data_IF_728036437529
#
_entry.id   IF_728036437529
#
_cell.length_a   1.000
_cell.length_b   1.000
_cell.length_c   1.000
_cell.angle_alpha   90.00
_cell.angle_beta   90.00
_cell.angle_gamma   90.00
#
_symmetry.space_group_name_H-M   'P 1'
#
loop_
_entity.id
_entity.type
_entity.pdbx_description
1 polymer ?
#
# COMPACT_ATOMS: atom_id res chain seq x y z
N UNK A 1 10.15 -32.04 24.32
CA UNK A 1 9.80 -30.16 23.78
C UNK A 1 9.20 -30.11 22.60
N UNK A 2 7.54 -29.34 23.26
CA UNK A 2 6.63 -28.91 22.37
C UNK A 2 7.14 -27.26 22.00
N UNK A 3 7.54 -27.09 20.92
CA UNK A 3 8.05 -25.96 20.37
C UNK A 3 7.44 -25.31 19.24
N UNK A 4 6.16 -24.34 19.13
CA UNK A 4 5.39 -23.88 18.49
C UNK A 4 6.04 -22.85 17.82
N UNK A 5 5.70 -22.66 16.44
CA UNK A 5 6.27 -21.71 15.26
C UNK A 5 4.99 -20.78 15.32
N UNK A 6 4.89 -19.60 15.48
CA UNK A 6 3.85 -18.29 15.30
C UNK A 6 4.48 -17.71 13.85
N UNK A 7 3.77 -17.64 12.75
CA UNK A 7 4.41 -16.43 11.75
C UNK A 7 3.49 -15.50 11.50
N UNK A 8 3.40 -14.26 11.68
CA UNK A 8 2.59 -13.22 11.62
C UNK A 8 3.79 -11.72 10.40
N UNK A 9 2.57 -11.55 9.74
CA UNK A 9 3.32 -9.88 9.08
C UNK A 9 3.12 -8.65 10.15
N UNK A 10 3.37 -7.96 10.41
CA UNK A 10 3.78 -6.88 11.60
C UNK A 10 4.13 -5.49 10.95
N UNK A 11 3.66 -4.29 11.07
CA UNK A 11 4.34 -3.25 10.75
C UNK A 11 5.58 -2.88 11.63
N UNK A 12 6.91 -2.77 11.13
CA UNK A 12 8.10 -2.25 11.70
C UNK A 12 8.03 -1.23 12.59
N UNK A 13 8.93 -1.65 13.97
CA UNK A 13 8.01 -0.29 14.59
C UNK A 13 7.20 -0.11 15.77
N UNK A 14 5.71 -0.88 15.05
CA UNK A 14 4.89 -0.33 15.63
C UNK A 14 4.54 -1.68 15.99
N UNK A 15 4.61 -2.95 16.09
CA UNK A 15 3.82 -3.99 16.50
C UNK A 15 2.92 -4.01 17.38
N UNK A 16 1.90 -4.55 17.42
CA UNK A 16 0.62 -4.62 19.08
C UNK A 16 0.39 -5.77 19.25
N UNK A 17 -0.24 -5.86 20.50
CA UNK A 17 -0.74 -6.79 21.33
C UNK A 17 -2.35 -7.25 20.19
N UNK A 18 -2.46 -6.76 19.17
CA UNK A 18 -3.82 -6.73 18.28
C UNK A 18 -3.66 -7.84 17.56
N UNK A 19 -4.50 -8.17 16.69
CA UNK A 19 -4.32 -9.21 15.44
C UNK A 19 -3.42 -8.68 14.46
N UNK A 20 -2.85 -9.66 14.31
CA UNK A 20 -2.62 -11.27 13.91
C UNK A 20 -1.71 -11.79 15.56
N UNK A 21 -1.18 -10.87 16.48
CA UNK A 21 0.08 -11.75 17.57
C UNK A 21 -1.03 -11.77 18.43
N UNK A 22 -1.86 -11.85 18.87
CA UNK A 22 -2.55 -11.54 20.28
C UNK A 22 -3.37 -13.02 20.31
N UNK A 23 -4.12 -13.31 19.18
CA UNK A 23 -4.91 -14.81 19.02
C UNK A 23 -4.21 -15.63 18.63
N UNK A 24 -3.05 -15.11 18.28
CA UNK A 24 -2.02 -16.88 18.04
C UNK A 24 -0.67 -16.63 19.07
N UNK A 25 -0.45 -16.14 20.09
CA UNK A 25 0.14 -15.93 21.10
C UNK A 25 -0.21 -16.11 22.32
N UNK A 26 -1.62 -15.92 22.43
CA UNK A 26 -2.32 -15.89 23.82
C UNK A 26 -2.63 -17.40 24.01
N UNK A 27 -2.99 -18.18 23.27
CA UNK A 27 -3.14 -19.64 24.10
C UNK A 27 -1.25 -20.19 24.12
N UNK A 28 -1.06 -19.74 23.54
CA UNK A 28 0.76 -20.42 24.15
C UNK A 28 1.10 -19.80 25.72
N UNK A 29 0.81 -18.98 26.39
CA UNK A 29 0.80 -18.87 27.96
C UNK A 29 1.74 -17.76 27.58
N UNK A 30 2.61 -17.34 26.41
CA UNK A 30 3.71 -16.08 26.65
C UNK A 30 3.21 -14.98 27.34
N UNK A 31 4.11 -13.99 27.76
CA UNK A 31 4.57 -12.54 28.06
C UNK A 31 3.94 -11.78 26.77
N UNK A 32 2.77 -11.80 26.09
CA UNK A 32 2.73 -10.53 24.83
C UNK A 32 3.39 -9.23 24.79
N UNK A 33 3.45 -8.93 25.69
CA UNK A 33 4.27 -7.43 26.16
C UNK A 33 5.48 -7.49 25.85
N UNK A 34 5.95 -8.31 26.47
CA UNK A 34 7.80 -8.72 25.95
C UNK A 34 7.87 -9.27 24.76
N UNK A 35 6.94 -9.84 24.03
CA UNK A 35 7.21 -10.45 22.83
C UNK A 35 7.20 -9.36 21.73
N UNK A 36 6.18 -8.32 21.73
CA UNK A 36 5.67 -7.08 21.50
C UNK A 36 6.97 -5.91 21.56
N UNK A 37 7.20 -5.80 22.63
CA UNK A 37 8.52 -4.87 23.01
C UNK A 37 9.84 -5.58 22.40
N UNK A 38 9.98 -6.61 21.62
CA UNK A 38 11.21 -7.03 21.71
C UNK A 38 11.17 -7.15 19.99
N UNK A 39 10.29 -7.77 19.58
CA UNK A 39 9.43 -7.54 18.11
C UNK A 39 9.76 -6.10 17.61
N UNK A 40 9.28 -5.09 18.07
CA UNK A 40 9.70 -3.34 18.04
C UNK A 40 10.95 -3.38 18.17
N UNK A 41 11.81 -3.62 18.44
CA UNK A 41 13.01 -3.21 19.16
C UNK A 41 13.83 -3.76 17.48
N UNK A 42 13.80 -5.48 17.38
CA UNK A 42 14.39 -5.37 16.17
C UNK A 42 13.75 -5.34 14.82
N UNK A 43 12.98 -4.71 14.74
CA UNK A 43 12.16 -4.09 13.77
C UNK A 43 12.33 -2.77 13.60
N UNK A 44 12.53 -1.80 14.21
CA UNK A 44 13.12 -0.64 14.01
C UNK A 44 13.35 0.04 12.62
N UNK A 45 14.73 -0.54 12.35
CA UNK A 45 15.42 -0.36 11.01
C UNK A 45 14.36 -0.10 10.17
N UNK A 46 13.56 -1.70 9.70
CA UNK A 46 12.07 -1.16 8.60
C UNK A 46 10.67 -0.64 9.51
N UNK A 47 11.10 0.77 9.74
CA UNK A 47 9.84 1.14 10.47
C UNK A 47 9.13 2.19 9.37
N UNK A 48 7.50 1.47 9.32
CA UNK A 48 6.59 1.88 8.64
C UNK A 48 6.50 1.00 7.16
N UNK A 49 7.01 -0.26 7.46
CA UNK A 49 6.82 -1.33 6.34
C UNK A 49 6.60 -2.43 7.52
N UNK A 50 5.59 -3.56 6.44
CA UNK A 50 5.03 -4.74 6.84
C UNK A 50 6.38 -5.98 6.59
N UNK A 51 6.88 -6.40 8.01
CA UNK A 51 7.57 -7.20 8.28
C UNK A 51 7.34 -8.76 8.53
N UNK A 52 7.91 -9.39 7.63
CA UNK A 52 7.52 -10.75 8.58
C UNK A 52 8.39 -11.00 9.70
N UNK A 53 7.69 -11.67 10.65
CA UNK A 53 8.30 -12.12 12.21
C UNK A 53 7.83 -13.49 12.21
N UNK A 54 8.56 -14.29 12.96
CA UNK A 54 8.65 -15.33 13.19
C UNK A 54 8.99 -16.04 14.44
N UNK A 55 7.94 -16.17 15.20
CA UNK A 55 8.06 -16.50 17.12
C UNK A 55 7.92 -17.57 17.11
N UNK A 56 9.09 -18.39 17.40
CA UNK A 56 9.54 -19.58 18.40
C UNK A 56 9.26 -19.82 19.35
N UNK A 57 8.06 -20.30 20.07
CA UNK A 57 7.49 -20.36 21.27
C UNK A 57 7.49 -21.95 22.29
N UNK A 58 8.43 -21.94 22.89
CA UNK A 58 8.77 -23.23 23.95
C UNK A 58 7.69 -23.21 24.79
N UNK A 59 6.35 -24.30 24.83
CA UNK A 59 5.29 -24.37 25.33
C UNK A 59 5.25 -24.83 26.99
N UNK A 60 6.50 -25.22 27.19
CA UNK A 60 6.57 -26.17 28.65
C UNK A 60 7.61 -24.42 29.55
N UNK A 61 8.54 -24.07 28.70
CA UNK A 61 9.14 -23.22 29.28
C UNK A 61 8.40 -21.59 29.68
N UNK A 62 7.82 -21.63 28.58
CA UNK A 62 7.34 -20.27 27.95
C UNK A 62 8.10 -19.19 27.54
N UNK A 63 9.02 -19.80 27.06
CA UNK A 63 10.38 -19.19 26.37
C UNK A 63 10.16 -18.68 24.93
N UNK A 64 10.73 -17.21 24.72
CA UNK A 64 10.44 -17.34 23.28
C UNK A 64 11.66 -16.93 22.39
N UNK A 65 11.74 -17.43 21.18
CA UNK A 65 13.07 -16.81 20.14
C UNK A 65 12.33 -16.06 18.87
N UNK A 66 12.61 -14.81 19.05
CA UNK A 66 11.96 -13.77 17.80
C UNK A 66 13.11 -13.65 16.40
N UNK A 67 12.66 -14.62 15.13
CA UNK A 67 13.42 -14.27 13.85
C UNK A 67 12.90 -13.50 13.37
N UNK A 68 13.32 -12.09 12.90
CA UNK A 68 12.84 -11.05 11.76
C UNK A 68 13.64 -11.06 10.60
N UNK A 69 12.50 -11.81 9.61
CA UNK A 69 12.51 -11.91 8.08
C UNK A 69 12.63 -10.20 7.72
N UNK A 70 13.53 -10.63 6.22
CA UNK A 70 13.58 -8.86 5.42
C UNK A 70 12.09 -9.00 4.65
N UNK A 71 11.78 -7.53 4.77
CA UNK A 71 10.26 -7.03 4.20
C UNK A 71 10.08 -7.85 2.90
N UNK A 72 8.83 -7.61 2.29
CA UNK A 72 8.31 -8.18 0.62
C UNK A 72 8.81 -7.31 -0.15
N UNK A 73 9.56 -7.79 -1.14
CA UNK A 73 10.40 -7.13 -2.33
C UNK A 73 9.54 -5.61 -2.77
N UNK A 74 8.18 -6.07 -2.94
CA UNK A 74 6.91 -5.10 -3.12
C UNK A 74 6.67 -3.50 -2.39
N UNK A 75 7.30 -4.13 -0.84
CA UNK A 75 7.37 -3.58 0.11
C UNK A 75 8.51 -2.32 0.10
N UNK A 76 9.92 -3.03 0.03
CA UNK A 76 10.98 -2.09 0.09
C UNK A 76 10.58 -1.46 -1.69
N UNK A 77 10.06 -1.59 -2.67
CA UNK A 77 9.98 -1.04 -4.28
C UNK A 77 9.56 0.31 -3.97
N UNK A 78 8.05 -0.07 -2.56
CA UNK A 78 7.01 0.79 -2.68
C UNK A 78 7.51 2.29 -1.60
N UNK A 79 8.59 1.73 -0.66
CA UNK A 79 9.27 2.72 -0.24
C UNK A 79 10.37 3.57 -0.97
N UNK A 80 10.95 3.03 -1.71
CA UNK A 80 12.09 3.76 -2.81
C UNK A 80 11.36 4.37 -3.37
N UNK A 81 10.31 4.11 -4.36
CA UNK A 81 9.63 5.22 -5.14
C UNK A 81 8.33 6.06 -4.42
N UNK A 82 8.57 6.18 -3.56
CA UNK A 82 7.42 6.67 -2.34
C UNK A 82 6.22 6.37 -2.90
N UNK A 83 5.35 5.44 -3.10
CA UNK A 83 4.47 4.90 -3.58
C UNK A 83 3.44 4.23 -2.32
N UNK A 84 2.12 4.80 -2.43
CA UNK A 84 1.50 3.64 -1.32
C UNK A 84 0.64 2.75 -1.95
N UNK A 85 0.44 2.97 -3.38
CA UNK A 85 -0.46 1.57 -3.89
C UNK A 85 0.42 1.53 -5.06
N UNK A 86 0.75 -0.23 -5.27
CA UNK A 86 1.08 -0.65 -6.78
C UNK A 86 -0.44 -0.25 -7.88
N UNK A 87 -0.31 -0.10 -9.14
CA UNK A 87 -0.63 -0.52 -10.18
C UNK A 87 -2.10 -1.65 -10.00
N UNK A 88 -3.28 -1.60 -10.22
CA UNK A 88 -3.92 -2.42 -9.98
C UNK A 88 -3.86 -3.27 -11.61
N UNK A 89 -3.79 -2.44 -12.61
CA UNK A 89 -3.86 -3.09 -13.95
C UNK A 89 -2.49 -3.10 -14.80
N UNK A 90 -0.91 -3.64 -13.93
CA UNK A 90 0.67 -3.69 -13.93
C UNK A 90 0.87 -3.61 -16.09
N UNK A 91 -0.03 -4.57 -16.41
CA UNK A 91 0.36 -4.29 -18.21
C UNK A 91 0.31 -3.00 -18.78
N UNK A 92 -1.20 -2.23 -18.31
CA UNK A 92 -1.38 -1.23 -18.66
C UNK A 92 -1.34 0.36 -18.26
N UNK A 93 -0.99 0.27 -16.94
CA UNK A 93 -0.98 1.29 -16.14
C UNK A 93 0.23 1.85 -15.94
N UNK A 94 1.25 2.23 -16.03
CA UNK A 94 2.44 2.40 -15.42
C UNK A 94 2.44 3.86 -14.73
N UNK A 95 2.66 3.51 -12.77
CA UNK A 95 2.37 4.32 -11.93
C UNK A 95 4.04 5.13 -11.62
N UNK A 96 4.65 4.39 -11.82
CA UNK A 96 6.10 5.42 -11.30
C UNK A 96 7.35 4.55 -11.71
N UNK A 97 8.42 5.28 -11.90
CA UNK A 97 9.90 4.42 -12.09
C UNK A 97 10.79 4.41 -11.32
N UNK A 98 11.87 3.54 -11.35
CA UNK A 98 12.77 3.44 -10.52
C UNK A 98 13.93 3.32 -11.17
N UNK A 99 14.92 3.86 -10.77
CA UNK A 99 16.44 3.53 -11.29
C UNK A 99 17.22 2.47 -10.81
N UNK A 100 18.27 2.01 -11.60
CA UNK A 100 18.85 0.57 -11.47
C UNK A 100 19.51 0.30 -10.18
N UNK A 101 20.29 1.86 -9.70
CA UNK A 101 20.91 1.68 -8.18
C UNK A 101 19.91 1.23 -7.42
N UNK A 102 18.59 2.08 -7.29
CA UNK A 102 17.54 1.32 -6.50
C UNK A 102 17.11 0.31 -6.19
N UNK A 103 17.26 -0.38 -7.30
CA UNK A 103 17.27 -2.04 -7.53
C UNK A 103 18.28 -2.63 -7.01
N UNK A 104 19.91 -2.26 -7.20
CA UNK A 104 20.23 -2.78 -6.67
C UNK A 104 20.58 -3.00 -5.29
N UNK A 105 20.44 -1.67 -4.38
CA UNK A 105 20.03 -1.47 -3.01
C UNK A 105 19.01 -2.34 -2.23
N UNK A 106 17.88 -2.73 -3.04
CA UNK A 106 16.73 -3.33 -2.77
C UNK A 106 17.46 -4.76 -2.75
N UNK A 107 18.14 -5.28 -3.75
CA UNK A 107 18.38 -6.55 -4.27
C UNK A 107 19.51 -7.01 -3.18
N UNK A 108 20.46 -6.35 -2.71
CA UNK A 108 21.09 -6.20 -1.35
C UNK A 108 20.76 -6.32 -0.09
N UNK A 109 19.53 -5.27 0.23
CA UNK A 109 18.78 -6.02 1.70
C UNK A 109 18.32 -7.29 1.73
N UNK A 110 17.56 -7.76 0.29
CA UNK A 110 17.08 -8.93 0.34
C UNK A 110 17.86 -10.03 -0.12
N UNK A 111 19.15 -9.65 -0.18
CA UNK A 111 20.08 -11.13 -0.36
C UNK A 111 19.85 -12.46 -0.02
N UNK A 112 19.38 -12.56 1.50
CA UNK A 112 19.85 -13.90 1.64
C UNK A 112 17.90 -14.54 1.51
N UNK A 113 17.05 -13.62 0.98
CA UNK A 113 15.95 -13.62 0.88
C UNK A 113 15.71 -14.26 -0.80
N UNK A 114 16.23 -13.86 -1.61
CA UNK A 114 16.63 -14.10 -2.95
C UNK A 114 17.39 -15.21 -3.17
N UNK A 115 16.87 -15.95 -4.48
CA UNK A 115 17.00 -16.90 -4.74
C UNK A 115 18.11 -17.07 -5.89
N UNK A 116 18.77 -15.73 -6.90
CA UNK A 116 19.54 -15.85 -7.49
C UNK A 116 21.34 -15.96 -6.72
N UNK A 117 21.55 -16.96 -7.53
CA UNK A 117 23.37 -16.66 -7.06
C UNK A 117 24.27 -15.56 -7.04
N UNK A 118 24.25 -14.84 -8.18
CA UNK A 118 24.80 -13.35 -8.48
C UNK A 118 23.74 -12.22 -8.51
N UNK A 119 24.55 -11.69 -8.05
CA UNK A 119 23.56 -10.06 -7.56
C UNK A 119 23.11 -9.72 -8.66
N UNK A 120 23.54 -9.76 -9.80
CA UNK A 120 23.30 -9.74 -11.41
C UNK A 120 21.61 -10.12 -11.66
N UNK A 121 21.32 -11.70 -11.20
CA UNK A 121 20.22 -13.18 -11.06
C UNK A 121 19.19 -11.73 -10.33
N UNK A 122 19.81 -11.73 -9.03
CA UNK A 122 18.90 -10.62 -8.04
C UNK A 122 18.28 -9.79 -8.51
N UNK A 123 18.80 -9.12 -9.41
CA UNK A 123 18.18 -7.97 -9.76
C UNK A 123 17.49 -7.90 -10.68
N UNK A 124 17.83 -8.88 -11.80
CA UNK A 124 16.46 -9.14 -12.40
C UNK A 124 15.12 -10.24 -11.22
N UNK A 125 15.55 -10.38 -10.25
CA UNK A 125 14.01 -11.18 -9.64
C UNK A 125 13.28 -9.95 -9.31
N UNK A 126 13.69 -9.03 -9.09
CA UNK A 126 13.69 -7.65 -8.65
C UNK A 126 12.58 -6.88 -9.38
N UNK A 127 13.25 -6.81 -10.32
CA UNK A 127 12.92 -6.25 -11.85
C UNK A 127 11.91 -6.51 -12.72
N UNK A 128 11.81 -8.12 -11.98
CA UNK A 128 10.58 -8.71 -12.03
C UNK A 128 9.30 -8.83 -11.76
N UNK A 129 9.63 -8.21 -10.21
CA UNK A 129 8.44 -7.59 -9.28
C UNK A 129 7.80 -6.39 -9.77
N UNK A 130 9.00 -5.27 -10.17
CA UNK A 130 8.27 -4.48 -10.82
C UNK A 130 7.64 -4.16 -11.84
N UNK A 131 7.65 -5.50 -12.65
CA UNK A 131 6.69 -5.40 -13.91
C UNK A 131 5.32 -6.02 -13.28
N UNK A 132 5.48 -6.69 -12.12
CA UNK A 132 4.03 -7.25 -11.40
C UNK A 132 3.00 -5.97 -10.78
N UNK A 133 4.30 -4.70 -10.78
CA UNK A 133 3.76 -4.11 -10.08
C UNK A 133 3.22 -2.57 -10.75
N UNK A 134 3.61 -2.91 -11.94
CA UNK A 134 3.17 -1.51 -13.12
C UNK A 134 4.57 -0.67 -12.64
N UNK A 135 5.82 -0.82 -12.55
CA UNK A 135 6.47 0.27 -12.47
C UNK A 135 7.34 0.01 -13.68
N UNK A 136 8.27 1.27 -14.27
CA UNK A 136 8.83 1.07 -14.94
C UNK A 136 10.76 1.02 -14.44
N UNK A 137 11.17 1.05 -15.01
CA UNK A 137 12.80 0.52 -14.62
C UNK A 137 13.53 1.49 -15.62
N UNK A 138 14.77 2.42 -15.09
CA UNK A 138 15.04 3.40 -16.22
C UNK A 138 13.84 3.82 -17.28
N UNK A 139 12.45 4.41 -17.18
CA UNK A 139 11.68 5.09 -18.26
C UNK A 139 11.45 3.60 -19.16
N UNK A 140 11.52 2.32 -18.88
CA UNK A 140 11.51 1.38 -19.78
C UNK A 140 10.66 0.34 -18.98
N UNK A 141 9.67 -0.72 -19.97
CA UNK A 141 9.04 -1.56 -19.64
C UNK A 141 9.79 -2.56 -18.61
N UNK A 142 9.83 -3.03 -17.41
CA UNK A 142 11.03 -3.88 -16.85
C UNK A 142 11.65 -4.90 -17.58
N UNK A 143 10.65 -5.74 -18.55
CA UNK A 143 10.82 -6.77 -19.87
C UNK A 143 11.97 -6.25 -20.72
N UNK A 144 11.96 -4.75 -20.69
CA UNK A 144 13.30 -4.50 -21.88
C UNK A 144 14.75 -4.22 -21.18
N UNK A 145 14.23 -3.88 -20.10
CA UNK A 145 15.12 -3.81 -19.01
C UNK A 145 15.87 -4.74 -18.86
N UNK A 146 15.12 -6.19 -18.29
CA UNK A 146 15.73 -7.36 -17.92
C UNK A 146 16.78 -7.87 -19.05
N UNK A 147 16.24 -7.27 -20.29
CA UNK A 147 17.30 -7.92 -21.67
C UNK A 147 18.57 -7.05 -21.70
N UNK A 148 18.33 -5.50 -21.18
CA UNK A 148 19.14 -4.94 -21.38
C UNK A 148 20.39 -5.17 -19.83
N UNK A 149 19.88 -5.77 -19.04
CA UNK A 149 20.77 -6.50 -18.04
C UNK A 149 21.38 -7.32 -18.49
N UNK A 150 20.59 -8.79 -19.39
CA UNK A 150 21.25 -9.90 -19.50
C UNK A 150 22.51 -9.21 -21.01
N UNK A 151 21.98 -8.25 -21.90
CA UNK A 151 22.78 -7.59 -22.80
C UNK A 151 24.29 -7.05 -22.52
N UNK A 152 24.14 -6.77 -20.48
CA UNK A 152 25.51 -6.68 -19.92
C UNK A 152 25.63 -4.96 -19.76
N UNK A 153 24.13 -4.35 -19.96
CA UNK A 153 24.21 -2.85 -20.49
C UNK A 153 24.49 -2.38 -18.82
N UNK A 154 23.96 -3.12 -17.65
CA UNK A 154 24.29 -2.60 -16.28
C UNK A 154 25.45 -3.15 -15.69
N UNK A 155 26.40 -4.25 -16.40
CA UNK A 155 27.00 -5.18 -15.94
C UNK A 155 28.19 -4.45 -14.79
N UNK A 156 28.35 -3.16 -15.32
CA UNK A 156 29.41 -2.44 -14.17
C UNK A 156 28.71 -1.82 -13.17
N UNK A 157 27.69 -1.12 -13.32
CA UNK A 157 26.92 -0.83 -12.36
C UNK A 157 26.32 -1.57 -11.16
N UNK A 158 25.91 -2.81 -11.50
CA UNK A 158 26.00 -3.85 -10.50
C UNK A 158 27.10 -4.28 -10.14
N UNK A 159 28.54 -3.98 -10.36
CA UNK A 159 29.59 -5.07 -10.30
C UNK A 159 29.99 -4.40 -9.24
N UNK A 160 30.19 -2.61 -9.76
CA UNK A 160 30.83 -1.40 -8.02
C UNK A 160 29.67 -1.62 -7.27
N UNK A 161 28.36 -2.03 -7.18
CA UNK A 161 27.34 -2.12 -6.06
C UNK A 161 26.99 -0.82 -6.19
N UNK A 162 26.45 0.24 -7.04
CA UNK A 162 25.96 1.44 -6.97
C UNK A 162 24.88 1.62 -6.66
N UNK A 163 24.84 2.16 -4.69
CA UNK A 163 23.33 2.30 -4.40
C UNK A 163 23.12 3.32 -4.17
N UNK A 164 24.40 3.92 -4.21
CA UNK A 164 23.90 6.32 -4.07
C UNK A 164 23.67 6.50 -5.45
N UNK A 165 22.38 7.69 -5.23
CA UNK A 165 22.49 8.09 -6.72
C UNK A 165 22.96 9.30 -6.53
N UNK A 166 23.63 9.73 -7.73
CA UNK A 166 24.08 10.77 -8.47
C UNK A 166 23.26 12.32 -8.55
N UNK A 167 23.29 13.33 -8.05
CA UNK A 167 22.46 14.55 -7.42
C UNK A 167 22.12 14.92 -8.85
N UNK A 168 22.40 14.46 -10.14
CA UNK A 168 22.37 14.54 -11.47
C UNK A 168 20.89 13.40 -11.95
N UNK A 169 20.86 12.30 -11.22
CA UNK A 169 20.55 11.52 -11.65
C UNK A 169 19.15 11.77 -10.78
N UNK A 170 19.11 12.04 -9.09
CA UNK A 170 17.75 12.25 -8.30
C UNK A 170 17.25 13.58 -9.12
N UNK A 171 17.87 14.60 -10.10
CA UNK A 171 16.96 15.58 -10.67
C UNK A 171 16.24 14.73 -11.83
N UNK A 172 16.80 13.88 -12.57
CA UNK A 172 16.39 13.40 -13.99
C UNK A 172 14.85 12.25 -12.99
N UNK A 173 15.10 11.79 -12.06
CA UNK A 173 13.68 11.03 -11.20
C UNK A 173 12.69 11.96 -10.93
N UNK A 174 13.12 13.40 -10.65
CA UNK A 174 11.93 14.21 -10.61
C UNK A 174 11.01 14.67 -11.36
N UNK A 175 11.59 14.94 -12.48
CA UNK A 175 11.32 15.46 -13.67
C UNK A 175 10.12 14.00 -14.27
N UNK A 176 10.82 12.83 -14.26
CA UNK A 176 9.91 12.11 -14.62
C UNK A 176 8.66 11.11 -13.94
N UNK A 177 8.92 11.39 -12.84
CA UNK A 177 7.89 11.16 -11.62
C UNK A 177 7.18 12.60 -12.29
N UNK A 178 7.38 13.41 -12.70
CA UNK A 178 6.11 14.74 -12.74
C UNK A 178 5.59 14.51 -14.53
N UNK A 179 6.59 13.98 -15.09
CA UNK A 179 5.85 13.40 -16.30
C UNK A 179 4.91 12.34 -16.38
N UNK A 180 5.21 11.69 -15.41
CA UNK A 180 4.40 10.46 -15.19
C UNK A 180 3.19 10.72 -14.48
N UNK A 181 3.40 11.94 -13.29
CA UNK A 181 2.07 12.36 -13.03
C UNK A 181 1.04 13.48 -14.15
N UNK A 182 2.02 14.08 -14.88
CA UNK A 182 1.16 14.87 -15.76
C UNK A 182 0.45 13.85 -16.83
N UNK A 183 1.35 12.94 -17.55
CA UNK A 183 0.39 11.95 -18.41
C UNK A 183 -1.10 10.78 -17.56
N UNK A 184 -0.22 10.55 -16.21
CA UNK A 184 -1.85 9.96 -15.38
C UNK A 184 -2.90 11.21 -15.57
N UNK A 185 -2.26 12.37 -14.92
CA UNK A 185 -3.78 13.60 -15.09
C UNK A 185 -4.05 13.69 -16.28
N UNK A 186 -3.35 13.70 -17.18
CA UNK A 186 -4.22 14.23 -18.93
C UNK A 186 -5.08 12.78 -19.28
N UNK A 187 -4.70 11.44 -19.08
CA UNK A 187 -5.64 10.08 -19.55
C UNK A 187 -6.73 9.85 -18.14
N UNK A 188 -6.62 10.18 -17.25
CA UNK A 188 -7.78 10.55 -16.26
C UNK A 188 -8.45 12.13 -16.52
N UNK A 189 -8.42 13.14 -17.36
CA UNK A 189 -8.96 14.15 -17.72
C UNK A 189 -10.22 13.48 -19.01
N UNK A 190 -9.22 12.71 -20.00
CA UNK A 190 -9.03 12.14 -21.28
C UNK A 190 -10.63 11.13 -21.18
N UNK A 191 -10.20 10.47 -19.93
CA UNK A 191 -11.40 9.34 -19.77
C UNK A 191 -12.86 9.89 -18.70
N UNK A 192 -12.62 11.08 -17.82
CA UNK A 192 -13.47 11.43 -17.38
C UNK A 192 -14.50 12.55 -18.68
N UNK A 193 -13.85 13.09 -19.27
CA UNK A 193 -14.76 13.38 -20.40
C UNK A 193 -15.34 12.75 -21.36
N UNK A 194 -14.73 11.54 -21.89
CA UNK A 194 -15.51 10.39 -22.57
C UNK A 194 -16.49 9.73 -21.75
N UNK A 195 -16.40 9.16 -20.50
CA UNK A 195 -17.25 8.91 -19.55
C UNK A 195 -18.21 9.60 -19.39
N UNK A 196 -18.13 11.15 -19.09
CA UNK A 196 -19.19 11.97 -19.46
C UNK A 196 -20.25 12.20 -20.20
N UNK A 197 -19.56 12.58 -21.23
CA UNK A 197 -19.71 12.09 -22.83
C UNK A 197 -21.15 10.98 -23.09
N UNK A 198 -20.44 9.72 -22.76
CA UNK A 198 -20.97 8.41 -22.70
C UNK A 198 -22.39 8.10 -21.41
N UNK A 199 -22.09 8.96 -20.78
CA UNK A 199 -23.31 8.84 -19.61
C UNK A 199 -24.44 9.69 -20.29
N UNK A 200 -23.97 11.21 -20.49
CA UNK A 200 -25.47 11.87 -20.96
C UNK A 200 -26.00 11.49 -22.61
N UNK A 201 -25.38 10.85 -23.17
CA UNK A 201 -25.33 10.02 -24.37
C UNK A 201 -26.54 8.60 -24.06
N UNK A 202 -26.61 8.28 -23.10
CA UNK A 202 -26.97 7.16 -22.53
C UNK A 202 -27.91 7.42 -21.42
N UNK A 203 -28.56 9.06 -21.15
CA UNK A 203 -29.46 9.83 -19.88
C UNK A 203 -30.63 8.76 -20.16
N UNK A 204 -31.00 8.18 -19.17
CA UNK A 204 -32.39 7.52 -19.10
C UNK A 204 -32.17 5.45 -19.70
N UNK A 205 -31.18 5.19 -19.75
CA UNK A 205 -30.69 3.80 -19.56
C UNK A 205 -30.32 3.08 -18.18
N UNK A 206 -31.10 1.85 -18.50
CA UNK A 206 -30.60 1.32 -17.18
C UNK A 206 -28.78 1.08 -17.00
N UNK A 207 -28.72 1.65 -15.77
CA UNK A 207 -27.16 1.42 -15.22
C UNK A 207 -26.36 0.37 -15.86
N UNK A 208 -26.96 -0.63 -15.72
CA UNK A 208 -26.02 -1.87 -16.34
C UNK A 208 -25.45 -1.75 -17.49
N UNK A 209 -26.38 -1.13 -18.55
CA UNK A 209 -26.03 -0.88 -19.50
C UNK A 209 -24.82 0.57 -19.77
N UNK A 210 -25.00 1.28 -18.60
CA UNK A 210 -24.11 2.19 -18.83
C UNK A 210 -22.46 1.91 -17.95
N UNK A 211 -22.53 1.09 -17.85
CA UNK A 211 -21.40 0.01 -16.88
C UNK A 211 -20.91 -0.28 -18.38
N UNK A 212 -21.83 -0.99 -18.77
CA UNK A 212 -20.56 -2.09 -19.94
C UNK A 212 -20.64 -1.58 -20.88
N UNK A 213 -20.95 -0.42 -21.66
CA UNK A 213 -20.04 0.78 -22.32
C UNK A 213 -18.98 1.26 -22.13
N UNK A 214 -18.95 2.00 -20.72
CA UNK A 214 -18.07 2.59 -20.13
C UNK A 214 -16.60 1.40 -19.90
N UNK A 215 -16.84 0.50 -19.64
CA UNK A 215 -16.07 -0.86 -19.62
C UNK A 215 -15.50 -1.12 -20.98
N UNK A 216 -16.43 -1.12 -22.28
CA UNK A 216 -15.79 -1.54 -23.32
C UNK A 216 -15.57 -0.13 -24.03
N UNK A 217 -15.54 1.14 -23.87
CA UNK A 217 -14.71 2.02 -23.74
C UNK A 217 -13.50 2.20 -22.72
N UNK A 218 -13.22 0.98 -22.45
CA UNK A 218 -11.47 1.11 -21.76
C UNK A 218 -11.19 1.79 -20.37
N UNK A 219 -12.61 2.74 -19.81
CA UNK A 219 -12.56 3.27 -18.64
C UNK A 219 -12.03 2.73 -17.39
N UNK A 220 -11.38 3.15 -16.70
CA UNK A 220 -11.15 1.91 -15.31
C UNK A 220 -12.26 1.79 -14.08
N UNK A 221 -12.29 0.47 -13.87
CA UNK A 221 -13.32 0.44 -12.73
C UNK A 221 -13.87 1.12 -11.80
N UNK A 222 -12.94 1.98 -11.37
CA UNK A 222 -12.63 2.95 -10.06
C UNK A 222 -13.12 4.14 -10.48
N UNK A 223 -13.34 5.07 -11.32
CA UNK A 223 -13.31 6.07 -12.28
C UNK A 223 -15.21 5.77 -12.19
N UNK A 224 -15.43 4.91 -12.61
CA UNK A 224 -16.87 4.53 -12.84
C UNK A 224 -17.53 4.21 -11.58
N UNK A 225 -17.12 3.84 -10.73
CA UNK A 225 -17.58 3.81 -9.47
C UNK A 225 -17.90 5.49 -9.06
N UNK A 226 -17.16 5.70 -9.25
CA UNK A 226 -16.83 7.12 -8.79
C UNK A 226 -18.11 7.90 -9.66
N UNK A 227 -18.08 8.13 -10.64
CA UNK A 227 -19.24 8.31 -11.79
C UNK A 227 -20.41 8.36 -11.99
N UNK A 228 -20.46 6.68 -11.62
CA UNK A 228 -22.28 6.03 -10.86
C UNK A 228 -22.03 5.55 -9.73
N UNK A 229 -21.99 6.79 -8.77
CA UNK A 229 -22.46 6.42 -7.31
C UNK A 229 -23.67 5.39 -7.42
N UNK A 230 -23.69 4.58 -6.62
CA UNK A 230 -24.28 3.29 -5.87
C UNK A 230 -26.08 3.58 -5.97
N UNK A 231 -26.93 3.30 -6.06
CA UNK A 231 -28.55 4.03 -5.90
C UNK A 231 -28.24 3.33 -4.78
N UNK A 232 -28.65 4.39 -3.42
CA UNK A 232 -28.70 4.05 -2.06
C UNK A 232 -27.65 5.16 -1.25
N UNK A 233 -27.21 6.03 -1.78
CA UNK A 233 -26.83 7.13 -1.13
C UNK A 233 -27.20 8.54 -0.95
N UNK A 234 -28.33 8.78 -2.26
CA UNK A 234 -29.12 9.45 -2.64
C UNK A 234 -30.39 10.14 -2.17
N UNK A 235 -30.68 9.75 -0.98
CA UNK A 235 -32.02 10.20 0.12
C UNK A 235 -31.46 10.94 1.64
N UNK A 236 -30.26 11.80 0.90
CA UNK A 236 -29.77 12.50 2.68
C UNK A 236 -29.16 13.91 2.02
N UNK A 237 -29.80 14.64 1.78
CA UNK A 237 -28.96 15.68 0.96
C UNK A 237 -29.84 16.74 0.41
N UNK A 238 -31.24 17.11 0.20
CA UNK A 238 -31.66 17.84 -0.23
C UNK A 238 -32.08 19.52 0.83
N UNK A 239 -31.77 20.57 0.79
CA UNK A 239 -32.33 21.61 1.83
C UNK A 239 -33.34 22.01 0.99
N UNK A 240 -34.60 21.70 1.70
CA UNK A 240 -36.13 21.86 1.48
C UNK A 240 -36.28 22.95 2.50
N UNK A 241 -36.66 24.48 1.44
CA UNK A 241 -37.42 25.70 2.04
C UNK A 241 -37.91 25.13 2.90
N UNK A 242 -38.38 25.86 3.92
CA UNK A 242 -39.23 26.34 4.92
C UNK A 242 -40.45 27.14 4.82
N UNK A 243 -41.70 26.93 5.28
CA UNK A 243 -42.29 28.03 5.34
C UNK A 243 -42.84 28.25 6.95
N UNK A 244 -43.19 29.18 7.77
CA UNK A 244 -43.29 29.67 8.97
C UNK A 244 -44.58 29.30 9.11
N UNK A 245 -44.72 29.65 10.80
CA UNK A 245 -45.84 30.14 11.22
C UNK A 245 -46.79 29.23 12.20
N UNK A 246 -46.61 29.21 13.59
CA UNK A 246 -47.81 28.90 14.44
C UNK A 246 -47.62 28.32 15.88
N UNK A 247 -47.32 29.45 16.72
CA UNK A 247 -47.71 29.46 17.99
C UNK A 247 -47.17 28.29 19.34
N UNK A 248 -46.47 28.85 20.34
CA UNK A 248 -46.18 28.57 21.27
C UNK A 248 -47.39 28.51 22.24
N UNK A 249 -47.85 27.97 23.50
CA UNK A 249 -47.15 28.29 24.16
C UNK A 249 -46.95 26.81 25.89
N UNK A 250 -46.39 26.22 26.53
CA UNK A 250 -46.54 25.55 28.09
C UNK A 250 -45.47 24.70 28.78
N UNK A 251 -45.28 25.30 29.23
CA UNK A 251 -44.16 25.34 30.61
C UNK A 251 -44.50 24.19 31.22
N UNK A 252 -43.07 23.41 31.82
CA UNK A 252 -42.34 23.21 33.09
C UNK A 252 -41.41 22.43 33.55
N UNK A 253 -40.62 23.49 33.60
CA UNK A 253 -39.57 23.11 34.76
C UNK A 253 -39.65 21.96 35.54
N UNK A 254 -38.21 21.48 36.20
CA UNK A 254 -37.87 20.68 36.99
C UNK A 254 -36.62 20.03 37.05
N UNK A 255 -35.59 20.90 37.45
CA UNK A 255 -34.59 20.76 38.95
C UNK A 255 -34.03 19.47 38.84
N UNK A 256 -32.50 19.75 38.90
CA UNK A 256 -31.25 19.03 39.20
C UNK A 256 -31.84 18.50 40.69
N UNK A 257 -30.77 17.78 41.73
CA UNK A 257 -29.83 17.97 42.61
C UNK A 257 -28.43 17.37 42.50
N UNK A 258 -27.74 18.45 43.19
CA UNK A 258 -26.09 17.98 43.23
C UNK A 258 -26.27 17.07 44.81
N UNK A 259 -25.39 16.31 45.35
CA UNK A 259 -24.60 16.28 46.06
C UNK A 259 -23.78 14.93 46.52
N UNK A 260 -22.24 15.55 46.36
CA UNK A 260 -21.65 15.24 48.05
C UNK A 260 -20.94 14.19 48.42
N UNK A 261 -19.99 13.78 48.32
CA UNK A 261 -18.79 13.56 48.69
C UNK A 261 -18.91 12.63 50.45
N UNK A 262 -18.14 11.79 50.56
CA UNK A 262 -17.35 11.62 51.65
C UNK A 262 -16.96 10.67 51.64
N UNK A 263 -15.55 10.08 52.40
CA UNK A 263 -14.65 9.44 52.84
C UNK A 263 -14.60 8.07 53.65
N UNK A 264 -14.51 7.29 53.69
CA UNK A 264 -13.19 6.44 54.57
C UNK A 264 -12.65 5.68 53.90
#
# INVERSE_FOLDING_TARGET
MATQTVQALVEGGKATAAPPLGPQLGPLGVNIGQVVMEINKKTAVFNGMQVPVTVKVNTETKSFEISVGTPPASGLIKKETNLEKASGKAKHEMVADILIEQVIKIAKMKETATLGKTLKEKVKEIVGTCQSMGILVEGKPAKETMRDIEAGKFDEEIRLEKTELSAEELSKLAEEKQRLADELARRKAEFEKTAKAIIAEMAGKPRGEIKVKLVAAGIPDEMIKELLPVEGAAAAGAPGTAPAAGAAPGAKAKEAPKKEEKKK
#
